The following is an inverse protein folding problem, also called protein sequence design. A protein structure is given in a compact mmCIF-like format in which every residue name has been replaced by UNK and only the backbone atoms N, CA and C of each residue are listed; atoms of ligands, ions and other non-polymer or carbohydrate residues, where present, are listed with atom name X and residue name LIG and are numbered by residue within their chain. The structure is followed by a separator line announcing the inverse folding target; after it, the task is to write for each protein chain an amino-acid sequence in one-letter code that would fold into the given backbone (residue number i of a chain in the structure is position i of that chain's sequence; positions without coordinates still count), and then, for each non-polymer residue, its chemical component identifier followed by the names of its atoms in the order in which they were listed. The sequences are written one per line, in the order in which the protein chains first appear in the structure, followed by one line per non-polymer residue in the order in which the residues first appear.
data_IF_870407297285
#
_entry.id   IF_870407297285
#
_cell.length_a   1.000
_cell.length_b   1.000
_cell.length_c   1.000
_cell.angle_alpha   90.00
_cell.angle_beta   90.00
_cell.angle_gamma   90.00
#
_symmetry.space_group_name_H-M   'P 1'
#
loop_
_entity.id
_entity.type
_entity.pdbx_description
1 polymer ?
#
# COMPACT_ATOMS: atom_id res chain seq x y z
N UNK A 1 -11.68 17.10 -2.32
CA UNK A 1 -12.60 15.75 -1.34
C UNK A 1 -11.93 16.34 0.30
N UNK A 2 -13.11 16.80 0.95
CA UNK A 2 -12.89 16.66 2.00
C UNK A 2 -13.93 15.93 3.14
N UNK A 3 -12.84 15.23 4.15
CA UNK A 3 -13.54 14.39 5.17
C UNK A 3 -13.00 14.07 6.28
N UNK A 4 -13.72 13.91 7.08
CA UNK A 4 -13.28 14.04 8.53
C UNK A 4 -12.07 13.04 8.88
N UNK A 5 -11.06 13.47 9.76
CA UNK A 5 -9.45 12.87 9.94
C UNK A 5 -9.67 12.46 11.36
N UNK A 6 -9.76 11.58 11.53
CA UNK A 6 -9.40 10.67 13.19
C UNK A 6 -8.35 11.58 13.70
N UNK A 7 -8.22 12.67 14.95
CA UNK A 7 -7.20 13.38 15.16
C UNK A 7 -6.46 13.29 16.61
N UNK A 8 -7.31 12.07 17.41
CA UNK A 8 -6.86 11.78 18.63
C UNK A 8 -7.57 10.42 19.10
N UNK A 9 -7.45 10.54 20.64
CA UNK A 9 -7.57 9.05 21.12
C UNK A 9 -7.74 7.75 20.53
N UNK A 10 -7.00 7.65 20.08
CA UNK A 10 -6.55 6.22 19.25
C UNK A 10 -6.53 4.95 20.75
N UNK A 11 -7.87 4.10 20.01
CA UNK A 11 -7.78 3.04 21.40
C UNK A 11 -7.94 1.19 19.89
N UNK A 12 -7.37 0.05 20.58
CA UNK A 12 -7.57 -0.70 19.89
C UNK A 12 -8.96 -1.41 20.62
N UNK A 13 -9.60 -2.25 19.08
CA UNK A 13 -10.74 -2.65 19.84
C UNK A 13 -10.47 -4.06 20.79
N UNK A 14 -11.35 -4.64 21.59
CA UNK A 14 -10.91 -5.61 21.92
C UNK A 14 -11.51 -6.84 20.96
N UNK A 15 -11.68 -8.15 21.40
CA UNK A 15 -11.72 -9.27 20.57
C UNK A 15 -13.63 -9.55 20.43
N UNK A 16 -14.48 -9.09 21.36
CA UNK A 16 -15.92 -8.96 21.44
C UNK A 16 -16.36 -7.48 20.22
N UNK A 17 -15.32 -6.57 20.45
CA UNK A 17 -15.86 -5.27 20.02
C UNK A 17 -15.41 -5.25 18.22
N UNK A 18 -14.29 -6.28 17.95
CA UNK A 18 -13.89 -6.51 16.84
C UNK A 18 -15.11 -7.42 16.01
N UNK A 19 -15.31 -8.37 16.66
CA UNK A 19 -16.51 -8.87 16.38
C UNK A 19 -17.63 -8.70 15.94
N UNK A 20 -18.01 -7.62 16.18
CA UNK A 20 -19.36 -6.52 16.42
C UNK A 20 -19.08 -5.81 15.02
N UNK A 21 -17.93 -5.00 14.78
CA UNK A 21 -17.26 -4.22 14.23
C UNK A 21 -17.40 -4.49 12.43
N UNK A 22 -18.43 -3.70 11.87
CA UNK A 22 -18.81 -3.64 10.25
C UNK A 22 -18.70 -2.21 9.63
N UNK A 23 -17.33 -2.36 9.36
CA UNK A 23 -16.14 -1.39 8.09
C UNK A 23 -17.85 -0.51 7.16
N UNK A 24 -18.25 -1.65 6.38
CA UNK A 24 -19.28 -1.29 5.89
C UNK A 24 -20.23 -0.35 6.02
N UNK A 25 -20.83 -0.10 7.55
CA UNK A 25 -22.22 0.47 8.32
C UNK A 25 -21.39 1.82 8.60
N UNK A 26 -20.17 1.69 8.78
CA UNK A 26 -19.37 3.59 8.92
C UNK A 26 -20.25 4.57 8.45
N UNK A 27 -20.66 5.61 9.08
CA UNK A 27 -20.70 6.83 8.50
C UNK A 27 -19.64 7.59 8.22
N UNK A 28 -19.77 8.08 7.13
CA UNK A 28 -18.58 9.22 6.66
C UNK A 28 -18.24 10.57 7.37
N UNK A 29 -19.54 10.90 8.18
CA UNK A 29 -19.73 12.30 8.67
C UNK A 29 -19.47 11.77 10.53
N UNK A 30 -19.17 10.88 11.13
CA UNK A 30 -19.16 10.70 12.25
C UNK A 30 -17.94 10.94 12.91
N UNK A 31 -18.20 12.10 14.13
CA UNK A 31 -17.24 11.97 15.05
C UNK A 31 -16.20 11.03 15.32
N UNK A 32 -16.39 10.05 15.16
CA UNK A 32 -15.97 9.38 15.69
C UNK A 32 -14.86 8.28 14.19
N UNK A 33 -13.75 8.27 13.99
CA UNK A 33 -13.33 7.77 12.87
C UNK A 33 -12.68 6.57 13.03
N UNK A 34 -12.39 5.53 12.59
CA UNK A 34 -11.18 4.31 12.65
C UNK A 34 -9.79 4.39 11.22
N UNK A 35 -8.97 3.91 12.15
CA UNK A 35 -7.73 3.11 11.69
C UNK A 35 -7.58 1.55 11.07
N UNK A 36 -7.46 0.84 9.95
CA UNK A 36 -7.60 -0.09 9.85
C UNK A 36 -6.33 -0.71 9.16
N UNK A 37 -6.23 -1.80 9.91
CA UNK A 37 -4.32 -2.29 9.41
C UNK A 37 -5.15 -4.01 9.01
N UNK A 38 -4.99 -4.22 7.41
CA UNK A 38 -5.33 -5.31 6.70
C UNK A 38 -4.24 -6.00 5.89
N UNK A 39 -4.40 -7.53 5.92
CA UNK A 39 -3.42 -8.04 5.15
C UNK A 39 -4.00 -8.30 3.99
N UNK A 40 -3.61 -7.25 2.55
CA UNK A 40 -4.38 -7.49 0.93
C UNK A 40 -3.56 -8.37 0.65
N UNK A 41 -4.70 -9.10 0.06
CA UNK A 41 -4.35 -10.06 -1.23
C UNK A 41 -5.08 -9.99 -2.24
N UNK A 42 -3.94 -9.32 -3.57
CA UNK A 42 -3.39 -9.21 -4.56
C UNK A 42 -3.83 -10.00 -5.81
N UNK A 43 -5.22 -10.33 -6.34
CA UNK A 43 -5.04 -11.15 -7.62
C UNK A 43 -4.25 -10.19 -8.21
N UNK A 44 -3.48 -12.32 -9.05
CA UNK A 44 -2.20 -12.04 -9.69
C UNK A 44 -3.26 -11.51 -11.34
N UNK A 45 -3.95 -11.79 -11.68
CA UNK A 45 -4.44 -11.40 -13.12
C UNK A 45 -5.08 -9.96 -13.23
N UNK A 46 -4.91 -9.26 -11.98
CA UNK A 46 -5.38 -7.62 -11.82
C UNK A 46 -4.19 -7.22 -12.53
N UNK A 47 -3.10 -7.93 -11.95
CA UNK A 47 -1.30 -6.69 -12.09
C UNK A 47 -0.86 -6.48 -13.67
N UNK A 48 -1.49 -7.04 -14.71
CA UNK A 48 -1.48 -6.72 -16.02
C UNK A 48 -2.60 -5.29 -16.22
N UNK A 49 -3.97 -5.19 -15.66
CA UNK A 49 -4.32 -4.14 -15.69
C UNK A 49 -4.19 -3.21 -15.36
N UNK A 50 -3.99 -2.28 -14.40
CA UNK A 50 -3.10 -1.29 -14.27
C UNK A 50 -1.73 -1.57 -13.76
N UNK A 51 -1.30 -1.17 -15.49
CA UNK A 51 0.10 -1.02 -15.49
C UNK A 51 1.21 0.15 -14.80
N UNK A 52 0.18 1.16 -14.51
CA UNK A 52 1.06 2.37 -14.43
C UNK A 52 1.14 2.97 -12.87
N UNK A 53 -0.10 2.25 -11.89
CA UNK A 53 -0.67 2.35 -10.70
C UNK A 53 -0.90 1.05 -10.02
N UNK A 54 0.27 0.58 -9.48
CA UNK A 54 -0.33 -0.65 -8.30
C UNK A 54 -0.46 -0.05 -7.32
N UNK A 55 -1.47 -0.96 -6.60
CA UNK A 55 -2.76 -0.76 -5.39
C UNK A 55 -1.60 -0.74 -4.34
N UNK A 56 -1.98 0.12 -3.56
CA UNK A 56 -0.81 0.43 -2.11
C UNK A 56 0.41 0.20 -2.00
N UNK A 57 0.64 1.39 -2.58
CA UNK A 57 2.36 1.59 -3.17
C UNK A 57 2.99 1.78 -1.69
N UNK A 58 3.72 1.22 -1.51
CA UNK A 58 4.66 1.07 -0.08
C UNK A 58 5.98 1.29 -0.47
N UNK A 59 6.84 2.45 0.53
CA UNK A 59 7.90 3.32 0.83
C UNK A 59 8.92 1.76 0.15
N UNK A 60 9.48 1.55 -0.65
CA UNK A 60 10.68 0.56 -0.77
C UNK A 60 11.76 1.29 -2.00
N UNK A 61 12.67 0.33 -1.66
CA UNK A 61 14.16 0.51 -2.32
C UNK A 61 13.87 -0.93 -3.51
N UNK A 62 13.97 -0.10 -4.40
CA UNK A 62 14.21 -0.62 -5.69
C UNK A 62 15.53 -1.43 -6.04
N UNK A 63 15.51 -2.42 -5.85
CA UNK A 63 17.17 -3.45 -6.11
C UNK A 63 17.03 -4.06 -7.45
N UNK A 64 18.02 -4.21 -8.09
CA UNK A 64 18.63 -4.12 -9.76
C UNK A 64 17.70 -5.56 -9.55
N UNK A 65 17.75 -6.30 -9.02
CA UNK A 65 16.84 -7.69 -8.81
C UNK A 65 15.86 -8.06 -8.90
N UNK A 66 14.63 -6.87 -8.75
CA UNK A 66 13.54 -6.67 -8.85
C UNK A 66 13.08 -5.57 -10.29
N UNK A 67 14.50 -5.49 -11.35
CA UNK A 67 13.72 -4.77 -12.30
C UNK A 67 13.65 -5.95 -13.58
N UNK A 68 12.72 -5.48 -14.55
CA UNK A 68 12.77 -6.59 -15.45
C UNK A 68 13.56 -6.57 -16.40
N UNK A 69 13.58 -7.15 -17.48
CA UNK A 69 14.96 -7.93 -17.94
C UNK A 69 15.01 -6.64 -19.26
N UNK A 70 14.10 -6.13 -19.88
CA UNK A 70 14.33 -4.75 -20.47
C UNK A 70 14.61 -4.06 -19.89
N UNK A 71 14.24 -3.80 -18.50
CA UNK A 71 15.18 -2.65 -17.85
C UNK A 71 16.98 -2.91 -17.52
N UNK A 72 17.14 -3.75 -17.02
CA UNK A 72 18.26 -4.88 -17.15
C UNK A 72 19.15 -4.50 -17.81
N UNK A 73 18.96 -4.68 -19.31
CA UNK A 73 19.88 -4.56 -20.16
C UNK A 73 20.34 -3.30 -20.27
N UNK A 74 19.81 -2.07 -20.23
CA UNK A 74 20.48 -0.71 -20.30
C UNK A 74 21.38 -0.23 -19.23
N UNK A 75 20.96 -0.45 -17.71
CA UNK A 75 21.78 -0.93 -16.52
C UNK A 75 23.02 -1.78 -16.49
N UNK A 76 22.95 -2.69 -17.21
CA UNK A 76 23.72 -3.62 -17.41
C UNK A 76 25.08 -2.31 -18.54
N UNK A 77 24.71 -2.26 -19.43
CA UNK A 77 25.30 -1.42 -20.79
C UNK A 77 25.92 0.21 -19.98
N UNK A 78 25.55 0.70 -19.23
CA UNK A 78 25.93 1.83 -18.74
C UNK A 78 26.36 2.22 -17.56
N UNK A 79 26.39 0.36 -17.11
CA UNK A 79 27.19 0.53 -15.75
C UNK A 79 26.45 0.30 -14.38
N UNK A 80 25.28 0.71 -13.82
CA UNK A 80 24.76 1.55 -13.49
C UNK A 80 23.87 0.10 -12.08
N UNK A 81 24.38 -0.96 -12.30
CA UNK A 81 24.17 -1.90 -11.22
C UNK A 81 23.93 -1.29 -9.60
N UNK A 82 24.85 -0.37 -9.60
CA UNK A 82 25.56 -0.04 -8.61
C UNK A 82 24.81 1.00 -7.99
N UNK A 83 24.11 1.89 -8.94
CA UNK A 83 23.10 3.24 -8.36
C UNK A 83 21.80 2.63 -8.38
N UNK A 84 21.19 1.05 -8.23
CA UNK A 84 20.31 0.60 -7.98
C UNK A 84 20.48 0.22 -6.23
N UNK A 85 19.81 0.24 -5.40
CA UNK A 85 19.40 1.28 -4.54
C UNK A 85 20.26 2.52 -3.94
N UNK A 86 20.19 3.92 -4.67
CA UNK A 86 20.92 4.73 -4.37
C UNK A 86 20.45 5.53 -3.08
N UNK A 87 21.56 5.51 -2.30
CA UNK A 87 21.52 5.39 -0.75
C UNK A 87 20.59 6.89 -0.94
#
# INVERSE_FOLDING_TARGET
MRQFLPLGNFHWLNSEQLHKFNVLELDKDSDIGCILEEDLLYPKHLHNKPNDLPLAPEHFLITYDMLSNYSKEPCDEFGLKNTCPSK
#
